data_IF_795046543139
#
_entry.id   IF_795046543139
#
_cell.length_a   1.000
_cell.length_b   1.000
_cell.length_c   1.000
_cell.angle_alpha   90.00
_cell.angle_beta   90.00
_cell.angle_gamma   90.00
#
_symmetry.space_group_name_H-M   'P 1'
#
loop_
_entity.id
_entity.type
_entity.pdbx_description
1 polymer ?
2 non-polymer ?
3 non-polymer ?
4 water ?
#
# COMPACT_ATOMS: atom_id res chain seq x y z
N UNK A 1 -20.62 6.99 12.77
CA UNK A 1 -19.30 7.68 12.80
C UNK A 1 -18.18 6.68 13.06
N UNK A 2 -17.05 6.88 12.39
CA UNK A 2 -15.92 5.99 12.56
C UNK A 2 -15.26 6.19 13.92
N UNK A 3 -14.12 5.52 14.10
CA UNK A 3 -13.40 5.62 15.35
C UNK A 3 -12.08 4.91 15.22
N UNK A 4 -11.30 4.88 16.29
CA UNK A 4 -9.99 4.21 16.26
C UNK A 4 -10.14 2.76 15.81
N UNK A 5 -9.16 2.26 15.07
CA UNK A 5 -9.18 0.88 14.58
C UNK A 5 -7.92 0.14 15.01
N UNK A 6 -6.93 0.89 15.47
CA UNK A 6 -5.68 0.29 15.90
C UNK A 6 -4.85 -0.24 14.75
N UNK A 7 -5.21 0.14 13.52
CA UNK A 7 -4.50 -0.32 12.34
C UNK A 7 -3.44 0.67 11.85
N UNK A 8 -2.23 0.16 11.65
CA UNK A 8 -1.11 0.94 11.17
C UNK A 8 -0.37 0.19 10.07
N UNK A 9 -0.40 0.71 8.86
CA UNK A 9 0.28 0.09 7.72
C UNK A 9 1.53 0.92 7.42
N UNK A 10 2.66 0.23 7.25
CA UNK A 10 3.92 0.93 6.96
C UNK A 10 4.56 0.43 5.68
N UNK A 11 5.26 1.31 4.97
CA UNK A 11 5.96 0.90 3.76
C UNK A 11 7.39 0.50 4.12
N UNK A 12 7.91 -0.50 3.42
CA UNK A 12 9.26 -0.99 3.65
C UNK A 12 9.88 -1.32 2.30
N UNK A 13 11.20 -1.26 2.21
CA UNK A 13 11.90 -1.58 0.98
C UNK A 13 12.52 -0.42 0.23
N UNK A 14 12.36 0.80 0.74
CA UNK A 14 12.89 2.00 0.07
C UNK A 14 14.32 2.36 0.48
N UNK A 15 14.82 1.73 1.53
CA UNK A 15 16.18 2.03 1.98
C UNK A 15 16.74 0.84 2.76
N UNK A 16 17.78 0.20 2.21
CA UNK A 16 18.36 -0.97 2.85
C UNK A 16 18.85 -0.77 4.28
N UNK A 17 19.05 0.49 4.67
CA UNK A 17 19.52 0.77 6.02
C UNK A 17 18.39 0.73 7.05
N UNK A 18 17.16 0.48 6.61
CA UNK A 18 16.02 0.45 7.53
C UNK A 18 15.83 -0.85 8.30
N UNK A 19 16.72 -1.82 8.07
CA UNK A 19 16.58 -3.08 8.78
C UNK A 19 15.76 -4.08 7.97
N UNK A 20 15.79 -5.34 8.41
CA UNK A 20 15.07 -6.40 7.73
C UNK A 20 13.56 -6.32 7.93
N UNK A 21 12.84 -7.05 7.09
CA UNK A 21 11.40 -7.10 7.16
C UNK A 21 11.00 -7.71 8.51
N UNK A 22 11.79 -8.67 8.96
CA UNK A 22 11.53 -9.35 10.23
C UNK A 22 11.56 -8.34 11.38
N UNK A 23 12.56 -7.47 11.35
CA UNK A 23 12.73 -6.45 12.38
C UNK A 23 11.49 -5.55 12.44
N UNK A 24 10.99 -5.18 11.28
CA UNK A 24 9.81 -4.32 11.20
C UNK A 24 8.62 -4.97 11.89
N UNK A 25 8.36 -6.24 11.55
CA UNK A 25 7.23 -6.95 12.14
C UNK A 25 7.42 -7.17 13.65
N UNK A 26 8.66 -7.39 14.06
CA UNK A 26 8.98 -7.62 15.47
C UNK A 26 8.90 -6.36 16.34
N UNK A 27 8.75 -5.20 15.72
CA UNK A 27 8.67 -3.96 16.48
C UNK A 27 7.33 -3.85 17.22
N UNK A 28 6.32 -4.54 16.71
CA UNK A 28 5.01 -4.49 17.32
C UNK A 28 4.31 -3.18 17.06
N UNK A 29 4.84 -2.41 16.11
CA UNK A 29 4.29 -1.10 15.76
C UNK A 29 3.33 -1.13 14.57
N UNK A 30 3.32 -2.23 13.82
CA UNK A 30 2.49 -2.30 12.62
C UNK A 30 1.55 -3.49 12.51
N UNK A 31 0.41 -3.27 11.86
CA UNK A 31 -0.57 -4.34 11.66
C UNK A 31 -0.51 -4.81 10.20
N UNK A 32 0.42 -4.22 9.45
CA UNK A 32 0.60 -4.58 8.04
C UNK A 32 1.87 -3.91 7.51
N UNK A 33 2.67 -4.68 6.77
CA UNK A 33 3.89 -4.14 6.17
C UNK A 33 3.74 -4.31 4.66
N UNK A 34 3.97 -3.22 3.92
CA UNK A 34 3.84 -3.25 2.48
C UNK A 34 5.21 -3.02 1.85
N UNK A 35 5.72 -4.06 1.17
CA UNK A 35 7.03 -3.96 0.52
C UNK A 35 6.84 -3.14 -0.74
N UNK A 36 7.88 -2.43 -1.16
CA UNK A 36 7.80 -1.59 -2.35
C UNK A 36 9.18 -1.56 -3.00
N UNK A 37 9.28 -1.62 -4.33
CA UNK A 37 8.16 -1.72 -5.29
C UNK A 37 8.46 -2.70 -6.43
N UNK A 38 7.42 -3.21 -7.06
CA UNK A 38 7.58 -4.02 -8.28
C UNK A 38 7.49 -2.80 -9.20
N UNK A 39 8.64 -2.30 -9.66
CA UNK A 39 8.65 -1.07 -10.46
C UNK A 39 8.69 -1.13 -11.98
N UNK A 40 8.77 -2.34 -12.52
CA UNK A 40 8.75 -2.53 -13.96
C UNK A 40 7.76 -3.62 -14.35
N UNK A 41 6.85 -3.27 -15.24
CA UNK A 41 5.85 -4.20 -15.75
C UNK A 41 5.15 -3.53 -16.92
N UNK A 42 4.52 -4.31 -17.78
CA UNK A 42 3.83 -3.73 -18.92
C UNK A 42 3.44 -4.75 -19.96
N UNK A 43 3.20 -4.30 -21.18
CA UNK A 43 2.78 -5.18 -22.28
C UNK A 43 3.90 -6.02 -22.90
N UNK A 44 5.14 -5.80 -22.46
CA UNK A 44 6.26 -6.55 -23.01
C UNK A 44 6.68 -7.80 -22.25
N UNK A 45 6.03 -8.08 -21.13
CA UNK A 45 6.37 -9.27 -20.36
C UNK A 45 7.64 -9.22 -19.53
N UNK A 46 8.14 -8.02 -19.24
CA UNK A 46 9.35 -7.87 -18.43
C UNK A 46 8.98 -7.31 -17.07
N UNK A 47 9.41 -7.99 -16.01
CA UNK A 47 9.09 -7.56 -14.65
C UNK A 47 10.32 -7.37 -13.77
N UNK A 48 10.27 -6.35 -12.91
CA UNK A 48 11.37 -6.10 -12.00
C UNK A 48 10.92 -5.70 -10.61
N UNK A 49 11.60 -6.26 -9.61
CA UNK A 49 11.32 -5.96 -8.22
C UNK A 49 12.49 -5.15 -7.69
N UNK A 50 12.19 -4.01 -7.08
CA UNK A 50 13.25 -3.16 -6.55
C UNK A 50 13.10 -2.93 -5.05
N UNK A 51 13.91 -3.61 -4.26
CA UNK A 51 13.87 -3.45 -2.82
C UNK A 51 15.11 -2.70 -2.32
N UNK A 52 15.59 -1.79 -3.15
CA UNK A 52 16.72 -0.92 -2.81
C UNK A 52 17.98 -1.56 -2.26
N UNK A 53 18.33 -2.75 -2.74
CA UNK A 53 19.54 -3.39 -2.25
C UNK A 53 19.38 -4.27 -1.03
N UNK A 54 18.15 -4.44 -0.55
CA UNK A 54 17.91 -5.29 0.61
C UNK A 54 18.32 -6.72 0.25
N UNK A 55 18.79 -7.48 1.24
CA UNK A 55 19.18 -8.87 1.01
C UNK A 55 17.94 -9.71 0.75
N UNK A 56 17.71 -10.07 -0.50
CA UNK A 56 16.55 -10.86 -0.89
C UNK A 56 16.52 -12.28 -0.36
N UNK A 57 17.70 -12.83 -0.07
CA UNK A 57 17.82 -14.20 0.41
C UNK A 57 17.06 -14.55 1.69
N UNK A 58 16.84 -13.56 2.56
CA UNK A 58 16.15 -13.83 3.81
C UNK A 58 14.70 -13.31 3.86
N UNK A 59 14.23 -12.67 2.80
CA UNK A 59 12.87 -12.13 2.79
C UNK A 59 11.77 -13.18 2.95
N UNK A 60 11.90 -14.29 2.24
CA UNK A 60 10.89 -15.34 2.33
C UNK A 60 10.70 -15.82 3.75
N UNK A 61 11.80 -16.10 4.45
CA UNK A 61 11.72 -16.56 5.83
C UNK A 61 11.11 -15.46 6.71
N UNK A 62 11.49 -14.22 6.47
CA UNK A 62 10.97 -13.10 7.26
C UNK A 62 9.46 -12.91 7.05
N UNK A 63 9.01 -13.12 5.82
CA UNK A 63 7.59 -12.99 5.51
C UNK A 63 6.79 -13.99 6.33
N UNK A 64 7.20 -15.26 6.27
CA UNK A 64 6.52 -16.30 7.02
C UNK A 64 6.56 -16.01 8.51
N UNK A 65 7.68 -15.46 8.98
CA UNK A 65 7.80 -15.12 10.39
C UNK A 65 6.80 -14.02 10.74
N UNK A 66 6.68 -13.03 9.86
CA UNK A 66 5.75 -11.93 10.08
C UNK A 66 4.33 -12.46 10.21
N UNK A 67 3.96 -13.35 9.29
CA UNK A 67 2.64 -13.93 9.26
C UNK A 67 2.34 -14.75 10.52
N UNK A 68 3.36 -15.41 11.05
CA UNK A 68 3.19 -16.22 12.25
C UNK A 68 2.92 -15.32 13.46
N UNK A 69 3.30 -14.05 13.34
CA UNK A 69 3.08 -13.09 14.41
C UNK A 69 1.81 -12.30 14.16
N UNK A 70 1.07 -12.66 13.12
CA UNK A 70 -0.16 -11.97 12.80
C UNK A 70 0.00 -10.69 12.01
N UNK A 71 1.17 -10.48 11.42
CA UNK A 71 1.42 -9.29 10.63
C UNK A 71 1.49 -9.65 9.15
N UNK A 72 0.45 -9.35 8.38
CA UNK A 72 0.46 -9.68 6.95
C UNK A 72 1.45 -8.80 6.19
N UNK A 73 1.97 -9.34 5.09
CA UNK A 73 2.93 -8.62 4.26
C UNK A 73 2.35 -8.47 2.85
N UNK A 74 2.37 -7.25 2.34
CA UNK A 74 1.84 -6.96 1.02
C UNK A 74 2.95 -6.49 0.09
N UNK A 75 2.65 -6.47 -1.20
CA UNK A 75 3.61 -6.02 -2.21
C UNK A 75 2.99 -4.86 -2.98
N UNK A 76 3.65 -3.72 -2.99
CA UNK A 76 3.14 -2.57 -3.74
C UNK A 76 3.80 -2.55 -5.11
N UNK A 77 3.01 -2.27 -6.14
CA UNK A 77 3.54 -2.20 -7.50
C UNK A 77 3.40 -0.78 -8.01
N UNK A 78 4.35 -0.35 -8.84
CA UNK A 78 4.30 1.00 -9.35
C UNK A 78 5.43 1.80 -8.74
N UNK A 79 5.10 2.89 -8.07
CA UNK A 79 6.11 3.74 -7.46
C UNK A 79 6.22 5.07 -8.17
N UNK A 80 7.25 5.85 -7.84
CA UNK A 80 7.42 7.16 -8.46
C UNK A 80 8.15 7.10 -9.79
N UNK A 81 8.64 5.92 -10.15
CA UNK A 81 9.38 5.75 -11.40
C UNK A 81 8.57 5.75 -12.69
N UNK A 82 9.26 5.63 -13.82
CA UNK A 82 8.60 5.66 -15.12
C UNK A 82 8.75 4.35 -15.89
N UNK A 83 9.05 3.26 -15.19
CA UNK A 83 9.24 1.99 -15.88
C UNK A 83 8.04 1.06 -15.93
N UNK A 84 6.85 1.57 -15.71
CA UNK A 84 5.66 0.71 -15.73
C UNK A 84 4.43 1.32 -16.39
N UNK A 85 3.55 0.43 -16.86
CA UNK A 85 2.30 0.81 -17.50
C UNK A 85 1.51 -0.49 -17.66
N UNK A 86 0.25 -0.37 -18.02
CA UNK A 86 -0.59 -1.57 -18.21
C UNK A 86 -1.64 -1.17 -19.25
N UNK A 87 -1.18 -0.88 -20.48
CA UNK A 87 -1.99 -0.46 -21.62
C UNK A 87 -2.98 -1.40 -22.30
N UNK A 88 -3.31 -2.52 -21.68
CA UNK A 88 -4.26 -3.44 -22.31
C UNK A 88 -4.78 -4.49 -21.34
N UNK A 89 -5.90 -5.11 -21.69
CA UNK A 89 -6.48 -6.17 -20.87
C UNK A 89 -5.48 -7.31 -20.79
N UNK A 90 -4.84 -7.61 -21.91
CA UNK A 90 -3.86 -8.69 -21.96
C UNK A 90 -2.68 -8.41 -21.03
N UNK A 91 -2.14 -7.21 -21.07
CA UNK A 91 -1.01 -6.89 -20.19
C UNK A 91 -1.44 -6.97 -18.72
N UNK A 92 -2.67 -6.58 -18.42
CA UNK A 92 -3.15 -6.64 -17.04
C UNK A 92 -3.22 -8.09 -16.57
N UNK A 93 -3.74 -8.96 -17.43
CA UNK A 93 -3.85 -10.37 -17.07
C UNK A 93 -2.49 -11.04 -16.97
N UNK A 94 -1.54 -10.61 -17.81
CA UNK A 94 -0.20 -11.18 -17.75
C UNK A 94 0.48 -10.79 -16.45
N UNK A 95 0.23 -9.56 -16.00
CA UNK A 95 0.81 -9.10 -14.75
C UNK A 95 0.19 -9.89 -13.60
N UNK A 96 -1.11 -10.14 -13.67
CA UNK A 96 -1.73 -10.92 -12.61
C UNK A 96 -1.06 -12.29 -12.56
N UNK A 97 -0.92 -12.92 -13.72
CA UNK A 97 -0.29 -14.24 -13.77
C UNK A 97 1.09 -14.20 -13.16
N UNK A 98 1.87 -13.18 -13.51
CA UNK A 98 3.21 -13.05 -12.97
C UNK A 98 3.18 -12.93 -11.45
N UNK A 99 2.29 -12.09 -10.93
CA UNK A 99 2.18 -11.92 -9.49
C UNK A 99 1.76 -13.22 -8.83
N UNK A 100 0.74 -13.85 -9.40
CA UNK A 100 0.21 -15.09 -8.85
C UNK A 100 1.26 -16.20 -8.76
N UNK A 101 1.99 -16.41 -9.86
CA UNK A 101 3.01 -17.46 -9.91
C UNK A 101 4.32 -17.12 -9.24
N UNK A 102 4.60 -15.82 -9.02
CA UNK A 102 5.84 -15.41 -8.39
C UNK A 102 5.75 -15.16 -6.89
N UNK A 103 4.65 -14.58 -6.44
CA UNK A 103 4.49 -14.23 -5.03
C UNK A 103 3.29 -14.79 -4.29
N UNK A 104 2.33 -15.36 -5.01
CA UNK A 104 1.15 -15.87 -4.33
C UNK A 104 0.97 -17.39 -4.40
N UNK A 105 -0.24 -17.85 -4.70
CA UNK A 105 -0.50 -19.28 -4.72
C UNK A 105 -0.20 -20.04 -5.99
N UNK A 106 0.34 -19.36 -6.99
CA UNK A 106 0.64 -20.03 -8.24
C UNK A 106 2.00 -20.72 -8.27
N UNK A 107 2.15 -21.66 -9.19
CA UNK A 107 3.40 -22.38 -9.34
C UNK A 107 3.56 -22.79 -10.80
N UNK A 108 4.60 -22.28 -11.42
CA UNK A 108 4.89 -22.58 -12.83
C UNK A 108 6.40 -22.80 -12.91
N UNK A 109 6.82 -23.89 -13.56
CA UNK A 109 8.25 -24.22 -13.70
C UNK A 109 9.12 -23.10 -14.26
N UNK A 110 8.59 -22.35 -15.21
CA UNK A 110 9.37 -21.27 -15.83
C UNK A 110 9.46 -19.99 -15.00
N UNK A 111 8.63 -19.89 -13.96
CA UNK A 111 8.60 -18.68 -13.14
C UNK A 111 9.26 -18.86 -11.78
N UNK A 112 10.36 -18.15 -11.53
CA UNK A 112 11.04 -18.27 -10.24
C UNK A 112 10.29 -17.49 -9.16
N UNK A 113 10.40 -17.93 -7.92
CA UNK A 113 9.75 -17.25 -6.82
C UNK A 113 10.80 -16.53 -5.98
N UNK A 114 10.85 -15.20 -6.08
CA UNK A 114 11.82 -14.38 -5.34
C UNK A 114 11.93 -14.71 -3.86
N UNK A 115 10.80 -15.06 -3.24
CA UNK A 115 10.78 -15.36 -1.81
C UNK A 115 10.44 -16.82 -1.51
N UNK A 116 10.71 -17.71 -2.46
CA UNK A 116 10.42 -19.11 -2.24
C UNK A 116 8.97 -19.44 -1.96
N UNK A 117 8.73 -20.35 -1.01
CA UNK A 117 7.39 -20.78 -0.66
C UNK A 117 6.54 -19.78 0.13
N UNK A 118 7.05 -18.56 0.32
CA UNK A 118 6.29 -17.55 1.03
C UNK A 118 5.12 -17.16 0.11
N UNK A 119 3.96 -16.91 0.71
CA UNK A 119 2.76 -16.55 -0.03
C UNK A 119 2.28 -15.23 0.57
N UNK A 120 2.47 -14.13 -0.18
CA UNK A 120 2.09 -12.80 0.29
C UNK A 120 0.61 -12.64 0.62
N UNK A 121 0.31 -11.58 1.38
CA UNK A 121 -1.05 -11.32 1.84
C UNK A 121 -1.83 -10.23 1.12
N UNK A 122 -1.20 -9.56 0.16
CA UNK A 122 -1.92 -8.52 -0.54
C UNK A 122 -1.11 -7.81 -1.59
N UNK A 123 -1.78 -6.94 -2.34
CA UNK A 123 -1.15 -6.15 -3.40
C UNK A 123 -1.64 -4.72 -3.28
N UNK A 124 -0.70 -3.78 -3.32
CA UNK A 124 -1.04 -2.37 -3.25
C UNK A 124 -0.69 -1.74 -4.59
N UNK A 125 -1.56 -0.87 -5.08
CA UNK A 125 -1.32 -0.19 -6.36
C UNK A 125 -0.91 1.25 -6.05
N UNK A 126 0.34 1.58 -6.34
CA UNK A 126 0.92 2.92 -6.13
C UNK A 126 1.15 3.45 -7.54
N UNK A 127 0.08 3.90 -8.19
CA UNK A 127 0.15 4.33 -9.58
C UNK A 127 0.36 5.81 -9.88
N UNK A 128 1.59 6.28 -9.68
CA UNK A 128 1.92 7.67 -9.95
C UNK A 128 1.75 7.99 -11.43
N UNK A 129 2.08 7.03 -12.29
CA UNK A 129 1.96 7.25 -13.72
C UNK A 129 0.95 6.33 -14.39
N UNK A 130 0.21 6.90 -15.33
CA UNK A 130 -0.82 6.16 -16.02
C UNK A 130 -1.54 7.00 -17.06
N UNK A 131 -2.33 6.34 -17.90
CA UNK A 131 -3.09 7.00 -18.95
C UNK A 131 -4.45 6.34 -19.01
N UNK A 132 -5.41 6.96 -19.73
CA UNK A 132 -6.75 6.37 -19.83
C UNK A 132 -6.72 4.99 -20.50
N UNK A 133 -5.62 4.69 -21.18
CA UNK A 133 -5.47 3.42 -21.87
C UNK A 133 -5.13 2.27 -20.92
N UNK A 134 -4.67 2.60 -19.71
CA UNK A 134 -4.32 1.56 -18.74
C UNK A 134 -5.54 0.79 -18.29
N UNK A 135 -5.34 -0.48 -17.95
CA UNK A 135 -6.43 -1.34 -17.51
C UNK A 135 -6.18 -1.93 -16.14
N UNK A 136 -5.95 -1.06 -15.16
CA UNK A 136 -5.73 -1.53 -13.80
C UNK A 136 -7.03 -2.08 -13.22
N UNK A 137 -8.14 -1.76 -13.86
CA UNK A 137 -9.43 -2.28 -13.41
C UNK A 137 -9.46 -3.79 -13.64
N UNK A 138 -8.88 -4.23 -14.75
CA UNK A 138 -8.83 -5.65 -15.07
C UNK A 138 -7.93 -6.38 -14.07
N UNK A 139 -6.80 -5.79 -13.73
CA UNK A 139 -5.88 -6.40 -12.77
C UNK A 139 -6.54 -6.45 -11.39
N UNK A 140 -7.15 -5.33 -10.99
CA UNK A 140 -7.78 -5.25 -9.67
C UNK A 140 -8.87 -6.30 -9.50
N UNK A 141 -9.70 -6.46 -10.53
CA UNK A 141 -10.78 -7.44 -10.43
C UNK A 141 -10.22 -8.84 -10.27
N UNK A 142 -9.19 -9.18 -11.05
CA UNK A 142 -8.62 -10.52 -10.95
C UNK A 142 -8.02 -10.75 -9.56
N UNK A 143 -7.35 -9.74 -9.01
CA UNK A 143 -6.77 -9.88 -7.68
C UNK A 143 -7.88 -10.06 -6.64
N UNK A 144 -8.95 -9.29 -6.79
CA UNK A 144 -10.07 -9.35 -5.86
C UNK A 144 -10.71 -10.74 -5.87
N UNK A 145 -10.75 -11.38 -7.03
CA UNK A 145 -11.34 -12.70 -7.14
C UNK A 145 -10.51 -13.78 -6.45
N UNK A 146 -9.26 -13.46 -6.13
CA UNK A 146 -8.40 -14.41 -5.46
C UNK A 146 -8.30 -14.12 -3.97
N UNK A 147 -9.10 -13.17 -3.51
CA UNK A 147 -9.15 -12.85 -2.09
C UNK A 147 -10.18 -13.86 -1.58
N UNK A 148 -9.69 -15.02 -1.17
CA UNK A 148 -10.56 -16.09 -0.72
C UNK A 148 -10.76 -16.18 0.79
N UNK A 149 -12.02 -16.11 1.19
CA UNK A 149 -12.40 -16.20 2.59
C UNK A 149 -13.40 -17.34 2.76
N UNK A 150 -12.91 -18.57 2.65
CA UNK A 150 -13.76 -19.74 2.77
C UNK A 150 -13.49 -20.78 1.70
N UNK A 151 -12.21 -21.07 1.48
CA UNK A 151 -11.85 -22.06 0.47
C UNK A 151 -10.36 -22.24 0.30
N UNK A 152 -9.92 -22.93 -0.77
CA UNK A 152 -8.50 -23.19 -1.05
C UNK A 152 -7.72 -21.92 -1.39
N UNK A 153 -7.12 -21.33 -0.37
CA UNK A 153 -6.35 -20.10 -0.56
C UNK A 153 -6.41 -19.27 0.70
N UNK A 154 -5.94 -18.03 0.62
CA UNK A 154 -5.95 -17.14 1.78
C UNK A 154 -6.46 -15.77 1.38
N UNK A 155 -6.73 -14.90 2.37
CA UNK A 155 -7.22 -13.58 2.00
C UNK A 155 -6.13 -12.79 1.25
N UNK A 156 -6.56 -11.91 0.37
CA UNK A 156 -5.65 -11.07 -0.40
C UNK A 156 -6.18 -9.66 -0.23
N UNK A 157 -5.42 -8.84 0.49
CA UNK A 157 -5.82 -7.47 0.75
C UNK A 157 -5.43 -6.59 -0.42
N UNK A 158 -6.44 -6.13 -1.17
CA UNK A 158 -6.20 -5.27 -2.33
C UNK A 158 -6.30 -3.81 -1.92
N UNK A 159 -5.23 -3.07 -2.15
CA UNK A 159 -5.21 -1.67 -1.77
C UNK A 159 -4.62 -0.77 -2.85
N UNK A 160 -4.82 0.54 -2.66
CA UNK A 160 -4.28 1.55 -3.54
C UNK A 160 -3.74 2.67 -2.67
N UNK A 161 -2.60 3.23 -3.08
CA UNK A 161 -2.01 4.34 -2.34
C UNK A 161 -2.08 5.49 -3.34
N UNK A 162 -2.91 6.47 -2.99
CA UNK A 162 -3.18 7.59 -3.88
C UNK A 162 -2.77 8.97 -3.39
N UNK A 163 -2.78 9.93 -4.32
CA UNK A 163 -2.46 11.32 -4.01
C UNK A 163 -3.66 11.88 -3.27
N UNK A 164 -3.43 12.95 -2.52
CA UNK A 164 -4.46 13.59 -1.71
C UNK A 164 -5.64 14.15 -2.54
N UNK A 165 -5.32 14.79 -3.66
CA UNK A 165 -6.33 15.39 -4.51
C UNK A 165 -7.46 14.53 -5.04
N UNK A 166 -8.66 15.08 -5.00
CA UNK A 166 -9.85 14.38 -5.50
C UNK A 166 -10.51 15.23 -6.58
N UNK A 167 -10.94 14.61 -7.69
CA UNK A 167 -10.86 13.19 -8.01
C UNK A 167 -9.45 12.77 -8.43
N UNK A 168 -9.17 11.46 -8.40
CA UNK A 168 -7.87 10.92 -8.77
C UNK A 168 -7.64 10.94 -10.28
N UNK A 169 -6.42 10.63 -10.70
CA UNK A 169 -6.08 10.57 -12.10
C UNK A 169 -6.98 9.50 -12.72
N UNK A 170 -7.29 9.66 -14.00
CA UNK A 170 -8.17 8.74 -14.72
C UNK A 170 -7.85 7.25 -14.56
N UNK A 171 -6.58 6.87 -14.67
CA UNK A 171 -6.23 5.45 -14.56
C UNK A 171 -6.51 4.90 -13.16
N UNK A 172 -6.38 5.75 -12.15
CA UNK A 172 -6.65 5.35 -10.78
C UNK A 172 -8.16 5.27 -10.60
N UNK A 173 -8.86 6.26 -11.14
CA UNK A 173 -10.31 6.28 -11.04
C UNK A 173 -10.91 5.06 -11.70
N UNK A 174 -10.34 4.64 -12.82
CA UNK A 174 -10.85 3.47 -13.54
C UNK A 174 -10.74 2.21 -12.68
N UNK A 175 -9.60 2.06 -12.01
CA UNK A 175 -9.38 0.90 -11.16
C UNK A 175 -10.34 0.92 -9.96
N UNK A 176 -10.41 2.06 -9.28
CA UNK A 176 -11.26 2.19 -8.11
C UNK A 176 -12.74 2.03 -8.43
N UNK A 177 -13.12 2.37 -9.65
CA UNK A 177 -14.52 2.27 -10.09
C UNK A 177 -15.07 0.85 -10.01
N UNK A 178 -14.19 -0.15 -9.98
CA UNK A 178 -14.64 -1.53 -9.89
C UNK A 178 -15.33 -1.72 -8.54
N UNK A 179 -15.02 -0.82 -7.60
CA UNK A 179 -15.61 -0.88 -6.28
C UNK A 179 -15.09 -1.97 -5.37
N UNK A 180 -14.14 -2.76 -5.85
CA UNK A 180 -13.63 -3.86 -5.03
C UNK A 180 -12.33 -3.65 -4.25
N UNK A 181 -11.87 -2.41 -4.11
CA UNK A 181 -10.66 -2.21 -3.31
C UNK A 181 -11.03 -2.26 -1.84
N UNK A 182 -10.20 -2.94 -1.06
CA UNK A 182 -10.44 -3.08 0.37
C UNK A 182 -10.01 -1.83 1.13
N UNK A 183 -8.85 -1.29 0.77
CA UNK A 183 -8.34 -0.10 1.45
C UNK A 183 -7.68 0.85 0.47
N UNK A 184 -7.68 2.14 0.84
CA UNK A 184 -7.02 3.16 0.04
C UNK A 184 -6.23 4.02 1.02
N UNK A 185 -4.94 4.18 0.77
CA UNK A 185 -4.09 4.99 1.63
C UNK A 185 -3.98 6.35 0.95
N UNK A 186 -4.55 7.38 1.58
CA UNK A 186 -4.50 8.72 1.00
C UNK A 186 -3.27 9.46 1.49
N UNK A 187 -2.32 9.70 0.59
CA UNK A 187 -1.09 10.40 0.96
C UNK A 187 -1.39 11.89 1.18
N UNK A 188 -1.15 12.37 2.40
CA UNK A 188 -1.41 13.77 2.72
C UNK A 188 -0.11 14.51 2.98
N UNK A 189 1.01 13.84 2.74
CA UNK A 189 2.32 14.42 2.99
C UNK A 189 3.08 14.88 1.75
N UNK A 190 2.46 14.81 0.58
CA UNK A 190 3.12 15.27 -0.65
C UNK A 190 3.02 16.79 -0.62
N UNK A 191 3.90 17.48 -1.32
CA UNK A 191 3.90 18.94 -1.33
C UNK A 191 2.70 19.58 -2.02
N UNK A 192 1.92 18.76 -2.73
CA UNK A 192 0.74 19.22 -3.47
C UNK A 192 0.07 20.44 -2.87
N UNK A 193 0.15 21.56 -3.60
CA UNK A 193 -0.45 22.80 -3.14
C UNK A 193 -1.97 22.61 -3.07
N UNK A 194 -2.57 23.08 -1.99
CA UNK A 194 -4.00 22.98 -1.79
C UNK A 194 -4.47 21.64 -1.25
N UNK A 195 -3.59 20.63 -1.26
CA UNK A 195 -4.00 19.32 -0.78
C UNK A 195 -2.93 18.55 -0.02
N UNK A 196 -2.71 18.95 1.24
CA UNK A 196 -1.75 18.32 2.11
C UNK A 196 -2.05 18.69 3.55
N UNK A 197 -1.24 18.20 4.48
CA UNK A 197 -1.44 18.47 5.89
C UNK A 197 -1.46 19.94 6.26
N UNK A 198 -0.76 20.77 5.49
CA UNK A 198 -0.72 22.20 5.78
C UNK A 198 -2.02 22.85 5.34
N UNK A 199 -2.57 22.40 4.22
CA UNK A 199 -3.79 22.96 3.70
C UNK A 199 -4.57 22.08 2.73
N UNK A 200 -5.86 21.91 3.02
CA UNK A 200 -6.73 21.15 2.14
C UNK A 200 -6.97 19.66 2.28
N UNK A 201 -6.19 18.94 3.08
CA UNK A 201 -6.41 17.50 3.17
C UNK A 201 -7.78 17.09 3.70
N UNK A 202 -8.33 17.87 4.63
CA UNK A 202 -9.63 17.53 5.20
C UNK A 202 -10.75 17.53 4.16
N UNK A 203 -10.74 18.53 3.30
CA UNK A 203 -11.76 18.62 2.26
C UNK A 203 -11.66 17.43 1.31
N UNK A 204 -10.43 17.08 0.93
CA UNK A 204 -10.24 15.95 0.04
C UNK A 204 -10.66 14.65 0.74
N UNK A 205 -10.35 14.55 2.03
CA UNK A 205 -10.70 13.37 2.81
C UNK A 205 -12.22 13.17 2.77
N UNK A 206 -12.96 14.27 2.87
CA UNK A 206 -14.42 14.21 2.83
C UNK A 206 -14.89 13.60 1.52
N UNK A 207 -14.33 14.08 0.41
CA UNK A 207 -14.70 13.60 -0.91
C UNK A 207 -14.31 12.14 -1.13
N UNK A 208 -13.08 11.78 -0.77
CA UNK A 208 -12.61 10.41 -0.94
C UNK A 208 -13.49 9.37 -0.23
N UNK A 209 -13.69 9.57 1.07
CA UNK A 209 -14.49 8.66 1.87
C UNK A 209 -15.93 8.54 1.42
N UNK A 210 -16.52 9.66 1.00
CA UNK A 210 -17.90 9.65 0.55
C UNK A 210 -18.06 8.95 -0.79
N UNK A 211 -17.04 9.03 -1.65
CA UNK A 211 -17.11 8.43 -2.97
C UNK A 211 -16.96 6.90 -3.01
N UNK A 212 -16.34 6.31 -2.00
CA UNK A 212 -16.14 4.86 -1.99
C UNK A 212 -16.54 4.25 -0.64
N UNK A 213 -17.85 4.17 -0.39
CA UNK A 213 -18.44 3.62 0.84
C UNK A 213 -17.96 2.22 1.25
N UNK A 214 -17.66 1.38 0.27
CA UNK A 214 -17.23 0.01 0.56
C UNK A 214 -15.76 -0.14 0.90
N UNK A 215 -15.00 0.94 0.74
CA UNK A 215 -13.57 0.91 0.99
C UNK A 215 -13.15 1.61 2.29
N UNK A 216 -12.17 1.03 2.97
CA UNK A 216 -11.64 1.59 4.20
C UNK A 216 -10.52 2.56 3.84
N UNK A 217 -10.54 3.74 4.43
CA UNK A 217 -9.56 4.77 4.12
C UNK A 217 -8.55 5.00 5.22
N UNK A 218 -7.28 5.04 4.82
CA UNK A 218 -6.19 5.27 5.75
C UNK A 218 -5.59 6.63 5.49
N UNK A 219 -5.25 7.35 6.56
CA UNK A 219 -4.63 8.66 6.43
C UNK A 219 -3.14 8.37 6.32
N UNK A 220 -2.55 8.77 5.20
CA UNK A 220 -1.12 8.55 4.99
C UNK A 220 -0.32 9.71 5.55
N UNK A 221 0.60 9.40 6.46
CA UNK A 221 1.44 10.41 7.10
C UNK A 221 2.90 10.04 6.92
N UNK A 222 3.77 11.05 6.92
CA UNK A 222 5.20 10.77 6.78
C UNK A 222 5.83 10.69 8.16
N UNK A 223 6.80 9.80 8.33
CA UNK A 223 7.49 9.64 9.60
C UNK A 223 8.77 10.47 9.60
N UNK A 224 8.98 11.21 8.52
CA UNK A 224 10.17 12.06 8.38
C UNK A 224 9.87 13.41 9.04
N UNK A 225 10.38 13.59 10.26
CA UNK A 225 10.13 14.82 10.99
C UNK A 225 10.79 16.08 10.42
N UNK A 226 11.49 15.93 9.31
CA UNK A 226 12.13 17.08 8.65
C UNK A 226 11.20 17.61 7.57
N UNK A 227 10.22 16.80 7.18
CA UNK A 227 9.27 17.18 6.15
C UNK A 227 8.39 18.37 6.54
N UNK A 228 8.04 19.20 5.57
CA UNK A 228 7.18 20.35 5.84
C UNK A 228 5.76 19.85 6.10
N UNK A 229 5.49 18.60 5.75
CA UNK A 229 4.17 18.02 5.94
C UNK A 229 4.11 17.07 7.13
N UNK A 230 5.19 17.03 7.90
CA UNK A 230 5.22 16.17 9.08
C UNK A 230 4.21 16.68 10.10
N UNK A 231 3.50 15.78 10.76
CA UNK A 231 2.53 16.17 11.77
C UNK A 231 3.03 15.73 13.14
N UNK A 232 3.28 16.68 14.03
CA UNK A 232 3.74 16.34 15.37
C UNK A 232 2.66 15.49 16.04
N UNK A 233 3.08 14.46 16.80
CA UNK A 233 2.16 13.56 17.50
C UNK A 233 0.99 14.24 18.21
N UNK A 234 1.24 15.35 18.88
CA UNK A 234 0.17 16.05 19.58
C UNK A 234 -0.89 16.57 18.61
N UNK A 235 -0.47 16.95 17.41
CA UNK A 235 -1.40 17.45 16.41
C UNK A 235 -2.15 16.31 15.73
N UNK A 236 -1.61 15.09 15.83
CA UNK A 236 -2.30 13.94 15.27
C UNK A 236 -3.40 13.58 16.26
N UNK A 237 -3.04 13.60 17.54
CA UNK A 237 -3.95 13.26 18.61
C UNK A 237 -5.16 14.18 18.69
N UNK A 238 -4.93 15.49 18.69
CA UNK A 238 -6.03 16.44 18.79
C UNK A 238 -6.62 16.87 17.45
N UNK A 239 -5.88 16.63 16.37
CA UNK A 239 -6.38 17.05 15.07
C UNK A 239 -6.65 16.00 14.03
N UNK A 240 -5.59 15.54 13.37
CA UNK A 240 -5.71 14.56 12.30
C UNK A 240 -6.54 13.32 12.60
N UNK A 241 -6.18 12.60 13.65
CA UNK A 241 -6.89 11.38 14.01
C UNK A 241 -8.39 11.60 14.24
N UNK A 242 -8.76 12.54 15.12
CA UNK A 242 -10.17 12.81 15.39
C UNK A 242 -10.96 13.18 14.15
N UNK A 243 -10.38 14.02 13.30
CA UNK A 243 -11.05 14.45 12.08
C UNK A 243 -11.23 13.29 11.10
N UNK A 244 -10.18 12.50 10.90
CA UNK A 244 -10.27 11.38 9.96
C UNK A 244 -11.28 10.35 10.41
N UNK A 245 -11.27 10.06 11.71
CA UNK A 245 -12.15 9.07 12.31
C UNK A 245 -13.64 9.42 12.36
N UNK A 246 -13.99 10.61 11.90
CA UNK A 246 -15.40 11.00 11.89
C UNK A 246 -16.14 10.24 10.80
N UNK A 247 -15.42 9.79 9.78
CA UNK A 247 -16.01 9.04 8.67
C UNK A 247 -16.22 7.58 9.06
N UNK A 248 -17.36 7.03 8.63
CA UNK A 248 -17.71 5.65 8.93
C UNK A 248 -16.72 4.64 8.35
N UNK A 249 -16.14 4.96 7.20
CA UNK A 249 -15.20 4.06 6.57
C UNK A 249 -13.71 4.35 6.80
N UNK A 250 -13.41 4.99 7.93
CA UNK A 250 -12.03 5.27 8.32
C UNK A 250 -11.43 3.90 8.65
N UNK A 251 -10.23 3.63 8.14
CA UNK A 251 -9.61 2.34 8.40
C UNK A 251 -8.37 2.35 9.27
N UNK A 252 -7.62 3.46 9.27
CA UNK A 252 -6.43 3.52 10.08
C UNK A 252 -5.43 4.53 9.56
N UNK A 253 -4.17 4.36 9.94
CA UNK A 253 -3.11 5.26 9.53
C UNK A 253 -2.03 4.53 8.71
N UNK A 254 -1.56 5.16 7.65
CA UNK A 254 -0.49 4.57 6.84
C UNK A 254 0.75 5.43 7.10
N UNK A 255 1.89 4.79 7.25
CA UNK A 255 3.13 5.52 7.51
C UNK A 255 4.20 5.30 6.45
N UNK A 256 4.82 6.40 6.03
CA UNK A 256 5.92 6.34 5.06
C UNK A 256 7.13 6.92 5.80
N UNK A 257 8.14 6.11 6.11
CA UNK A 257 8.20 4.67 5.83
C UNK A 257 8.96 4.01 6.99
N UNK A 258 9.33 2.74 6.85
CA UNK A 258 10.03 2.06 7.94
C UNK A 258 11.33 2.78 8.29
N UNK A 259 12.08 3.19 7.28
CA UNK A 259 13.34 3.90 7.47
C UNK A 259 13.16 5.12 8.38
N UNK A 260 12.29 6.03 7.97
CA UNK A 260 12.04 7.24 8.74
C UNK A 260 11.47 6.94 10.12
N UNK A 261 10.55 5.98 10.19
CA UNK A 261 9.93 5.62 11.45
C UNK A 261 10.96 5.08 12.42
N UNK A 262 11.94 4.36 11.88
CA UNK A 262 12.99 3.77 12.68
C UNK A 262 13.88 4.86 13.29
N UNK A 263 14.07 5.95 12.56
CA UNK A 263 14.91 7.06 13.03
C UNK A 263 14.19 8.01 13.97
N UNK A 264 12.86 8.08 13.87
CA UNK A 264 12.09 9.00 14.68
C UNK A 264 11.17 8.35 15.71
N UNK A 265 10.94 7.05 15.57
CA UNK A 265 10.07 6.32 16.48
C UNK A 265 8.67 6.94 16.50
N UNK A 266 8.27 7.46 15.34
CA UNK A 266 6.97 8.11 15.18
C UNK A 266 5.80 7.21 15.59
N UNK A 267 5.81 5.95 15.16
CA UNK A 267 4.73 5.03 15.47
C UNK A 267 4.59 4.67 16.95
N UNK A 268 5.63 4.89 17.73
CA UNK A 268 5.56 4.58 19.16
C UNK A 268 4.35 5.26 19.79
N UNK A 269 4.05 6.46 19.32
CA UNK A 269 2.89 7.19 19.84
C UNK A 269 1.71 7.07 18.89
N UNK A 270 1.97 7.23 17.59
CA UNK A 270 0.91 7.17 16.59
C UNK A 270 0.04 5.92 16.62
N UNK A 271 0.62 4.76 16.92
CA UNK A 271 -0.17 3.53 16.94
C UNK A 271 -1.31 3.59 17.96
N UNK A 272 -1.17 4.45 18.96
CA UNK A 272 -2.21 4.59 19.97
C UNK A 272 -3.34 5.51 19.52
N UNK A 273 -3.10 6.29 18.48
CA UNK A 273 -4.13 7.20 17.99
C UNK A 273 -4.86 6.64 16.77
N UNK A 274 -4.32 5.58 16.19
CA UNK A 274 -4.91 4.97 15.00
C UNK A 274 -6.17 4.16 15.33
#
# INVERSE_FOLDING_TARGET
AGGKTGQVTVFWGRNKAEGSLREACDSGMYTMVTMSFLDVFGANGKYHLDLSGHDLSSVGADIKHCQSKGVPVSLSIGGYGTGYSLPSNRSALDLFDHLWNSYFGGSKPSVPRPFGDAWLDGVDLFLEHGTPADRYDVLALELAKHNIRGGPGKPLHLTATVRCGYPPAAHVGRALATGIFERVHVRTYESDKWCNQNLGWEGSWDKWTAAYPATRFYVGLTADDKSHQWVHPKNVYYGVAPVAQKKDNYGGIMLWDRYFDKQTNYSSLIKYYA
#
